data_IF_576658658447
#
_entry.id   IF_576658658447
#
_cell.length_a   1.000
_cell.length_b   1.000
_cell.length_c   1.000
_cell.angle_alpha   90.00
_cell.angle_beta   90.00
_cell.angle_gamma   90.00
#
_symmetry.space_group_name_H-M   'P 1'
#
loop_
_entity.id
_entity.type
_entity.pdbx_description
1 polymer ?
#
# COMPACT_ATOMS: atom_id res chain seq x y z
N UNK A 1 -59.08 20.00 37.89
CA UNK A 1 -58.11 19.07 37.15
C UNK A 1 -56.74 19.99 37.35
N UNK A 2 -55.85 18.76 37.08
CA UNK A 2 -54.43 19.07 37.03
C UNK A 2 -53.95 20.30 37.08
N UNK A 3 -52.69 21.07 37.14
CA UNK A 3 -51.58 20.50 38.06
C UNK A 3 -51.09 21.54 38.92
N UNK A 4 -50.76 20.86 40.33
CA UNK A 4 -50.07 21.17 41.36
C UNK A 4 -48.42 21.39 41.43
N UNK A 5 -47.90 22.72 41.30
CA UNK A 5 -47.24 23.32 42.00
C UNK A 5 -45.57 22.39 42.31
N UNK A 6 -44.68 23.13 42.70
CA UNK A 6 -44.03 24.61 42.93
C UNK A 6 -42.65 24.31 43.36
N UNK A 7 -42.10 25.23 43.69
CA UNK A 7 -41.00 25.90 44.51
C UNK A 7 -39.75 25.30 44.37
N UNK A 8 -38.43 26.06 44.76
CA UNK A 8 -37.76 27.36 45.23
C UNK A 8 -36.49 27.77 45.08
N UNK A 9 -36.14 28.75 44.98
CA UNK A 9 -34.82 28.92 45.14
C UNK A 9 -34.32 29.06 46.76
N UNK A 10 -32.60 28.73 46.90
CA UNK A 10 -31.87 28.78 47.34
C UNK A 10 -30.44 29.23 47.35
N UNK A 11 -29.56 30.16 47.93
CA UNK A 11 -28.53 30.72 47.09
C UNK A 11 -27.01 30.12 47.73
N UNK A 12 -25.79 30.77 47.49
CA UNK A 12 -24.68 30.87 47.92
C UNK A 12 -23.34 29.89 48.38
N UNK A 13 -22.34 30.26 48.09
CA UNK A 13 -20.80 29.82 48.90
C UNK A 13 -19.95 29.56 47.86
N UNK A 14 -18.90 30.21 48.09
CA UNK A 14 -17.34 29.48 48.06
C UNK A 14 -16.74 28.93 47.02
N UNK A 15 -15.64 30.54 46.79
CA UNK A 15 -14.61 30.01 45.70
C UNK A 15 -13.61 28.92 45.77
N UNK A 16 -12.38 28.54 44.68
CA UNK A 16 -11.77 28.21 44.69
C UNK A 16 -11.05 28.29 43.36
N UNK A 17 -10.45 29.38 43.09
CA UNK A 17 -9.49 29.13 41.39
C UNK A 17 -8.62 28.34 41.87
N UNK A 18 -8.75 26.94 40.64
CA UNK A 18 -7.75 25.91 40.77
C UNK A 18 -7.96 25.94 39.40
N UNK A 19 -6.67 26.49 38.75
CA UNK A 19 -6.22 26.05 36.96
C UNK A 19 -5.92 25.24 37.33
N UNK A 20 -7.53 24.09 36.52
CA UNK A 20 -7.24 22.67 35.96
C UNK A 20 -6.25 22.51 35.01
N UNK A 21 -4.94 22.61 34.84
CA UNK A 21 -4.14 22.08 33.72
C UNK A 21 -4.66 21.00 33.08
N UNK A 22 -4.63 20.97 31.80
CA UNK A 22 -5.54 20.32 30.97
C UNK A 22 -4.72 18.81 31.20
N UNK A 23 -5.55 17.87 31.83
CA UNK A 23 -5.07 16.38 31.65
C UNK A 23 -3.99 16.00 30.45
N UNK A 24 -3.06 15.37 30.71
CA UNK A 24 -1.91 14.96 29.48
C UNK A 24 -2.42 13.38 29.00
N UNK A 25 -3.16 13.73 29.07
CA UNK A 25 -3.17 11.83 29.05
C UNK A 25 -4.39 11.31 27.77
N UNK A 26 -5.40 12.32 26.90
CA UNK A 26 -6.18 11.62 25.98
C UNK A 26 -6.14 12.41 24.54
N UNK A 27 -5.20 12.13 24.31
CA UNK A 27 -5.12 11.87 22.39
C UNK A 27 -4.62 10.85 21.79
N UNK A 28 -5.72 9.84 21.65
CA UNK A 28 -5.12 8.30 21.53
C UNK A 28 -5.79 8.43 20.19
N UNK A 29 -4.86 8.02 19.11
CA UNK A 29 -4.96 8.69 17.90
C UNK A 29 -6.07 8.50 16.68
N UNK A 30 -6.95 9.37 16.45
CA UNK A 30 -7.28 9.04 15.46
C UNK A 30 -6.89 9.00 14.04
N UNK A 31 -7.85 7.82 13.57
CA UNK A 31 -7.58 7.22 12.46
C UNK A 31 -7.62 8.60 11.34
N UNK A 32 -6.89 8.67 10.70
CA UNK A 32 -6.78 10.23 9.79
C UNK A 32 -8.16 9.93 8.54
N UNK A 33 -9.26 10.30 9.23
CA UNK A 33 -10.86 10.04 8.60
C UNK A 33 -10.60 10.43 6.66
N UNK A 34 -9.18 10.87 6.48
CA UNK A 34 -9.68 12.31 5.00
C UNK A 34 -8.74 11.03 4.49
N UNK A 35 -8.34 9.89 4.30
CA UNK A 35 -7.51 8.42 3.48
C UNK A 35 -8.12 8.34 2.55
N UNK A 36 -8.36 8.78 1.46
CA UNK A 36 -9.09 8.45 -0.10
C UNK A 36 -8.65 6.91 -0.53
N UNK A 37 -9.65 6.34 -1.30
CA UNK A 37 -9.28 4.98 -1.68
C UNK A 37 -7.98 4.88 -2.67
N UNK A 38 -8.24 6.08 -3.52
CA UNK A 38 -6.81 5.54 -4.48
C UNK A 38 -5.01 6.09 -3.61
N UNK A 39 -5.28 6.39 -2.32
CA UNK A 39 -4.00 6.50 -1.41
C UNK A 39 -3.82 5.05 -0.60
N UNK A 40 -4.61 4.16 -0.66
CA UNK A 40 -4.19 2.58 -0.08
C UNK A 40 -4.09 1.92 -1.54
N UNK A 41 -4.70 1.55 -2.78
CA UNK A 41 -5.03 0.93 -3.67
C UNK A 41 -3.49 0.30 -3.95
N UNK A 42 -3.11 -1.11 -4.64
CA UNK A 42 -2.58 -1.21 -5.22
C UNK A 42 -2.80 -1.69 -6.52
N UNK A 43 -1.72 -1.43 -7.61
CA UNK A 43 -2.04 -2.33 -8.92
C UNK A 43 -2.67 -3.86 -8.89
N UNK A 44 -3.76 -3.61 -9.73
CA UNK A 44 -4.06 -5.22 -9.65
C UNK A 44 -3.61 -5.85 -10.56
N UNK A 45 -3.24 -6.51 -10.10
CA UNK A 45 -3.25 -8.01 -11.02
C UNK A 45 -3.94 -9.15 -11.42
N UNK A 46 -4.44 -9.00 -12.48
CA UNK A 46 -5.33 -9.69 -13.39
C UNK A 46 -5.07 -11.22 -14.45
N UNK A 47 -5.90 -12.11 -14.50
CA UNK A 47 -6.11 -13.18 -15.00
C UNK A 47 -6.92 -12.81 -16.15
N UNK A 48 -7.19 -13.91 -17.74
CA UNK A 48 -7.42 -13.77 -18.69
C UNK A 48 -8.52 -14.57 -18.48
N UNK A 49 -9.83 -14.40 -18.92
CA UNK A 49 -10.53 -15.31 -18.87
C UNK A 49 -10.38 -16.98 -19.94
N UNK A 50 -9.37 -16.65 -20.48
CA UNK A 50 -9.00 -18.02 -21.47
C UNK A 50 -7.93 -18.27 -20.95
N UNK A 51 -7.44 -17.41 -19.68
CA UNK A 51 -6.26 -18.37 -18.75
C UNK A 51 -6.92 -20.09 -18.27
N UNK A 52 -5.91 -20.85 -18.08
CA UNK A 52 -6.33 -21.81 -17.56
C UNK A 52 -6.87 -21.84 -16.11
N UNK A 53 -8.03 -22.51 -15.14
CA UNK A 53 -7.77 -22.70 -14.06
C UNK A 53 -6.68 -22.46 -13.29
N UNK A 54 -5.87 -23.60 -13.66
CA UNK A 54 -4.56 -23.96 -12.64
C UNK A 54 -3.93 -23.01 -12.68
N UNK A 55 -3.57 -22.23 -13.98
CA UNK A 55 -2.62 -20.78 -14.07
C UNK A 55 -2.80 -19.79 -12.96
N UNK A 56 -4.48 -19.52 -13.30
CA UNK A 56 -4.91 -19.04 -11.96
C UNK A 56 -4.62 -18.87 -10.34
N UNK A 57 -5.19 -20.27 -10.25
CA UNK A 57 -5.17 -21.07 -8.65
C UNK A 57 -3.56 -20.97 -8.30
N UNK A 58 -2.20 -21.54 -9.01
CA UNK A 58 -0.97 -21.43 -9.22
C UNK A 58 -0.94 -20.07 -8.53
N UNK A 59 -1.06 -18.92 -9.17
CA UNK A 59 -0.57 -17.20 -9.10
C UNK A 59 -1.34 -17.35 -8.00
N UNK A 60 -2.68 -17.51 -7.15
CA UNK A 60 -3.43 -17.13 -6.46
C UNK A 60 -2.05 -17.41 -4.93
N UNK A 61 -1.88 -18.86 -4.87
CA UNK A 61 -0.92 -19.66 -4.29
C UNK A 61 -0.16 -19.00 -3.66
N UNK A 62 0.72 -18.92 -5.06
CA UNK A 62 2.43 -18.73 -4.70
C UNK A 62 2.91 -17.21 -4.49
N UNK A 63 1.75 -16.78 -4.96
CA UNK A 63 1.57 -14.79 -4.67
C UNK A 63 0.81 -14.62 -3.45
N UNK A 64 -0.04 -15.42 -2.52
CA UNK A 64 -0.72 -15.17 -1.73
C UNK A 64 -1.72 -14.19 -1.79
N UNK A 65 -2.60 -13.95 -2.98
CA UNK A 65 -3.49 -13.38 -3.17
C UNK A 65 -4.88 -14.58 -3.29
N UNK A 66 -5.70 -13.57 -2.27
CA UNK A 66 -7.25 -13.97 -2.08
C UNK A 66 -7.88 -14.39 -3.59
N UNK A 67 -7.52 -13.08 -4.04
CA UNK A 67 -8.35 -12.93 -5.60
C UNK A 67 -7.72 -11.84 -6.18
N UNK A 68 -8.47 -11.84 -7.60
CA UNK A 68 -7.69 -11.35 -8.50
C UNK A 68 -9.28 -11.09 -9.96
N UNK A 69 -8.92 -9.68 -10.07
CA UNK A 69 -9.79 -9.32 -11.66
C UNK A 69 -9.44 -10.33 -12.61
N UNK A 70 -10.64 -10.69 -13.26
CA UNK A 70 -10.65 -11.25 -14.70
C UNK A 70 -10.75 -10.38 -15.70
N UNK A 71 -9.83 -10.60 -16.92
CA UNK A 71 -9.87 -9.72 -18.10
C UNK A 71 -10.31 -10.37 -19.47
N UNK A 72 -10.38 -9.59 -19.93
CA UNK A 72 -10.51 -10.14 -21.34
C UNK A 72 -9.09 -9.52 -22.49
N UNK A 73 -8.85 -10.14 -23.71
CA UNK A 73 -7.54 -10.14 -24.51
C UNK A 73 -7.34 -8.11 -24.65
N UNK A 74 -8.31 -7.45 -24.31
CA UNK A 74 -7.65 -5.87 -24.16
C UNK A 74 -7.48 -5.32 -22.69
N UNK A 75 -7.71 -6.20 -21.73
CA UNK A 75 -7.34 -6.09 -20.53
C UNK A 75 -8.95 -5.30 -20.13
N UNK A 76 -9.74 -5.46 -20.71
CA UNK A 76 -11.18 -4.87 -20.11
C UNK A 76 -12.02 -5.92 -18.53
N UNK A 77 -12.18 -5.39 -17.45
CA UNK A 77 -12.56 -6.30 -16.32
C UNK A 77 -13.68 -7.01 -17.03
N UNK A 78 -13.80 -8.53 -16.93
CA UNK A 78 -15.37 -9.01 -17.14
C UNK A 78 -15.73 -10.09 -16.14
N UNK A 79 -14.81 -10.09 -15.03
CA UNK A 79 -15.19 -10.62 -13.96
C UNK A 79 -14.10 -10.98 -13.09
N UNK A 80 -14.27 -11.84 -11.95
CA UNK A 80 -13.38 -11.90 -10.57
C UNK A 80 -13.09 -13.51 -10.60
N UNK A 81 -12.43 -13.96 -10.09
CA UNK A 81 -11.81 -14.98 -9.33
C UNK A 81 -11.59 -14.78 -7.72
N UNK A 82 -11.69 -15.29 -7.17
CA UNK A 82 -12.29 -15.38 -5.38
C UNK A 82 -11.82 -17.01 -4.84
N UNK A 83 -11.12 -17.04 -3.56
CA UNK A 83 -10.83 -18.09 -3.10
C UNK A 83 -12.29 -18.67 -2.94
N UNK A 84 -13.19 -18.16 -2.72
CA UNK A 84 -14.98 -18.36 -2.22
C UNK A 84 -15.01 -19.08 -3.79
N UNK A 85 -14.86 -18.61 -4.81
CA UNK A 85 -15.19 -19.42 -6.08
C UNK A 85 -15.11 -20.89 -5.76
N UNK A 86 -13.62 -21.22 -5.64
CA UNK A 86 -13.09 -22.24 -5.66
C UNK A 86 -14.27 -23.24 -4.75
N UNK A 87 -14.48 -22.40 -3.27
CA UNK A 87 -15.08 -23.04 -2.13
C UNK A 87 -16.83 -23.79 -2.45
N UNK A 88 -17.13 -22.68 -3.76
CA UNK A 88 -18.39 -22.76 -4.15
C UNK A 88 -18.45 -23.71 -5.24
N UNK A 89 -17.90 -23.88 -6.03
CA UNK A 89 -18.16 -24.83 -7.13
C UNK A 89 -17.49 -26.20 -6.39
N UNK A 90 -16.68 -26.40 -5.36
CA UNK A 90 -16.70 -27.56 -4.36
C UNK A 90 -18.01 -28.18 -3.81
N UNK A 91 -18.43 -27.35 -3.56
CA UNK A 91 -19.84 -27.26 -2.79
C UNK A 91 -21.28 -28.36 -3.80
N UNK A 92 -20.70 -27.38 -4.82
CA UNK A 92 -21.56 -27.98 -6.33
C UNK A 92 -21.24 -29.62 -6.51
N UNK A 93 -19.76 -29.79 -6.35
CA UNK A 93 -19.54 -30.63 -6.96
C UNK A 93 -19.99 -32.28 -6.57
N UNK A 94 -20.74 -32.89 -7.48
CA UNK A 94 -20.94 -34.33 -6.83
C UNK A 94 -20.03 -35.62 -6.84
N UNK A 95 -19.06 -35.24 -6.13
CA UNK A 95 -17.60 -36.29 -5.98
C UNK A 95 -17.20 -36.23 -6.99
N UNK A 96 -16.67 -35.33 -7.88
CA UNK A 96 -15.61 -34.79 -8.88
C UNK A 96 -15.46 -33.45 -9.38
N UNK A 97 -14.37 -33.17 -9.36
CA UNK A 97 -14.24 -32.07 -9.95
C UNK A 97 -13.49 -32.15 -11.34
N UNK A 98 -13.60 -31.41 -12.53
CA UNK A 98 -12.43 -31.16 -13.60
C UNK A 98 -11.52 -31.11 -13.37
N UNK A 99 -10.25 -31.47 -14.09
CA UNK A 99 -9.27 -30.78 -14.05
C UNK A 99 -8.94 -29.74 -14.44
N UNK A 100 -8.36 -28.94 -13.61
CA UNK A 100 -8.24 -27.00 -13.38
C UNK A 100 -7.40 -26.75 -14.68
N UNK A 101 -6.57 -27.89 -15.59
CA UNK A 101 -5.99 -27.30 -16.66
C UNK A 101 -6.95 -27.74 -18.14
N UNK A 102 -8.12 -28.07 -17.66
CA UNK A 102 -9.10 -28.12 -18.51
C UNK A 102 -10.41 -27.09 -18.52
N UNK A 103 -10.57 -26.27 -17.80
CA UNK A 103 -11.42 -25.40 -17.47
C UNK A 103 -10.79 -24.31 -17.55
N UNK A 104 -11.33 -22.92 -18.17
CA UNK A 104 -10.86 -21.89 -18.36
C UNK A 104 -11.31 -20.79 -17.08
N UNK A 105 -10.68 -20.18 -16.77
CA UNK A 105 -11.23 -19.40 -15.52
C UNK A 105 -12.59 -18.28 -16.16
N UNK A 106 -13.08 -17.89 -17.30
CA UNK A 106 -14.09 -17.35 -17.67
C UNK A 106 -15.40 -18.48 -16.91
N UNK A 107 -15.13 -20.15 -17.24
CA UNK A 107 -15.94 -20.92 -17.26
C UNK A 107 -16.79 -20.89 -15.70
N UNK A 108 -15.30 -19.89 -14.25
CA UNK A 108 -16.04 -20.27 -12.93
C UNK A 108 -15.85 -19.11 -11.90
N UNK A 109 -15.35 -17.96 -13.26
CA UNK A 109 -15.28 -16.93 -12.77
C UNK A 109 -16.88 -15.91 -12.27
N UNK A 110 -16.77 -15.07 -10.67
CA UNK A 110 -17.94 -14.45 -10.46
C UNK A 110 -18.38 -12.99 -10.90
N UNK A 111 -19.31 -12.09 -10.89
CA UNK A 111 -18.88 -10.91 -11.49
C UNK A 111 -17.98 -10.20 -11.11
N UNK A 112 -17.49 -8.78 -12.20
CA UNK A 112 -16.80 -8.01 -11.86
C UNK A 112 -16.68 -7.51 -10.07
N UNK A 113 -15.47 -7.27 -9.99
CA UNK A 113 -15.90 -6.34 -8.72
C UNK A 113 -16.35 -5.26 -8.65
N UNK A 114 -16.86 -4.92 -7.72
CA UNK A 114 -17.46 -3.16 -7.62
C UNK A 114 -16.64 -1.90 -7.99
N UNK A 115 -17.04 -1.48 -8.83
CA UNK A 115 -15.98 0.03 -8.66
C UNK A 115 -16.37 1.20 -8.27
N UNK A 116 -14.84 1.63 -8.09
CA UNK A 116 -14.95 2.92 -6.83
C UNK A 116 -14.49 3.98 -7.67
N UNK A 117 -14.60 5.33 -7.14
CA UNK A 117 -13.89 6.41 -7.70
C UNK A 117 -12.56 6.88 -6.71
N UNK A 118 -11.33 7.15 -6.84
CA UNK A 118 -9.83 7.31 -6.36
C UNK A 118 -9.79 8.20 -5.39
N UNK A 119 -11.20 9.37 -5.25
CA UNK A 119 -11.57 10.47 -4.70
C UNK A 119 -12.33 10.26 -3.25
N UNK A 120 -13.17 8.83 -3.46
CA UNK A 120 -13.85 8.23 -2.43
C UNK A 120 -13.20 8.47 -1.10
N UNK A 121 -13.80 8.75 -0.04
CA UNK A 121 -13.06 8.27 1.46
C UNK A 121 -13.37 7.36 1.72
N UNK A 122 -12.31 6.45 2.63
CA UNK A 122 -12.27 5.29 2.72
C UNK A 122 -13.34 4.83 3.67
N UNK A 123 -14.52 5.97 4.14
CA UNK A 123 -15.19 5.01 5.53
C UNK A 123 -16.86 4.83 4.13
N UNK A 124 -16.50 5.68 3.05
CA UNK A 124 -17.50 5.60 2.10
C UNK A 124 -17.54 4.09 1.45
N UNK A 125 -16.11 3.39 1.78
CA UNK A 125 -15.82 2.18 0.82
C UNK A 125 -15.86 1.01 1.85
N UNK A 126 -15.59 1.42 3.18
CA UNK A 126 -15.39 0.29 4.29
C UNK A 126 -16.88 -0.75 4.27
N UNK A 127 -18.47 -0.46 4.12
CA UNK A 127 -19.62 -1.14 3.44
C UNK A 127 -19.10 -2.01 2.59
N UNK A 128 -18.36 -1.50 1.16
CA UNK A 128 -18.72 -2.30 0.41
C UNK A 128 -17.83 -3.53 0.12
N UNK A 129 -16.60 -3.13 0.83
CA UNK A 129 -16.11 -4.44 1.69
C UNK A 129 -15.81 -5.20 2.27
N UNK A 130 -17.06 -5.20 3.32
CA UNK A 130 -18.07 -5.84 4.31
C UNK A 130 -18.75 -6.74 3.36
N UNK A 131 -19.02 -6.32 2.27
CA UNK A 131 -20.43 -7.18 1.70
C UNK A 131 -19.67 -8.32 0.37
N UNK A 132 -18.35 -7.58 0.10
CA UNK A 132 -17.54 -8.37 -1.31
C UNK A 132 -15.75 -8.05 -1.02
N UNK A 133 -15.49 -8.85 -1.75
CA UNK A 133 -13.82 -9.27 -0.70
C UNK A 133 -12.75 -8.11 -1.29
N UNK A 134 -13.31 -7.12 -2.63
CA UNK A 134 -12.47 -6.36 -3.31
C UNK A 134 -13.43 -5.34 -3.93
N UNK A 135 -12.42 -3.99 -4.48
CA UNK A 135 -13.40 -3.42 -5.08
C UNK A 135 -12.00 -2.65 -5.93
N UNK A 136 -12.77 -2.56 -7.27
CA UNK A 136 -11.36 -1.53 -8.12
C UNK A 136 -11.37 -0.20 -8.87
N UNK A 137 -10.64 0.04 -8.94
CA UNK A 137 -10.71 1.34 -10.12
C UNK A 137 -9.73 1.00 -11.25
N UNK A 138 -11.19 1.40 -12.61
CA UNK A 138 -10.70 0.86 -13.79
C UNK A 138 -10.16 2.23 -14.68
N UNK A 139 -9.80 2.31 -15.63
CA UNK A 139 -9.47 3.68 -16.51
C UNK A 139 -10.77 3.78 -17.17
N UNK A 140 -11.32 4.56 -18.17
CA UNK A 140 -11.77 5.25 -18.95
C UNK A 140 -12.87 3.88 -20.13
N UNK A 141 -11.56 3.40 -20.73
CA UNK A 141 -11.88 2.07 -21.40
C UNK A 141 -12.28 1.12 -20.62
N UNK A 142 -11.94 0.81 -18.91
CA UNK A 142 -12.68 0.15 -18.32
C UNK A 142 -12.02 -1.49 -17.98
N UNK A 143 -10.69 -0.64 -18.55
CA UNK A 143 -9.00 -1.83 -18.12
C UNK A 143 -8.95 -1.92 -16.75
N UNK A 144 -9.28 -2.68 -15.55
CA UNK A 144 -8.66 -2.85 -14.28
C UNK A 144 -7.31 -2.31 -14.05
N UNK A 145 -7.41 -1.18 -13.25
CA UNK A 145 -6.41 -0.44 -12.68
C UNK A 145 -6.00 -0.80 -11.26
N UNK A 146 -6.04 -0.51 -10.27
CA UNK A 146 -5.73 -0.74 -9.00
C UNK A 146 -6.63 -1.72 -8.00
N UNK A 147 -6.65 -2.49 -7.29
CA UNK A 147 -7.63 -3.38 -6.35
C UNK A 147 -7.22 -2.58 -4.75
N UNK A 148 -8.30 -2.60 -4.17
CA UNK A 148 -8.57 -2.20 -2.79
C UNK A 148 -9.30 -3.57 -2.33
N UNK A 149 -8.28 -4.19 -0.93
CA UNK A 149 -8.81 -5.32 -0.17
C UNK A 149 -9.06 -4.86 1.47
N UNK A 150 -10.15 -5.94 1.97
CA UNK A 150 -9.70 -5.78 3.45
C UNK A 150 -8.24 -6.16 4.17
N UNK A 151 -7.34 -7.06 3.39
CA UNK A 151 -5.70 -7.17 3.67
C UNK A 151 -5.35 -5.51 3.80
N UNK A 152 -5.93 -4.32 2.66
CA UNK A 152 -5.04 -3.28 2.70
C UNK A 152 -5.63 -2.19 3.99
N UNK A 153 -7.42 -2.83 3.91
CA UNK A 153 -7.79 -1.70 5.27
C UNK A 153 -7.27 -1.85 6.56
N UNK A 154 -6.78 -3.45 6.95
CA UNK A 154 -6.23 -3.62 8.02
C UNK A 154 -4.71 -2.98 8.32
N UNK A 155 -4.06 -3.25 7.51
CA UNK A 155 -2.57 -3.14 7.20
C UNK A 155 -2.45 -1.33 7.43
N UNK A 156 -3.61 -0.63 7.18
CA UNK A 156 -3.63 1.06 6.69
C UNK A 156 -3.68 1.35 8.18
N UNK A 157 -4.74 0.70 9.25
CA UNK A 157 -5.34 0.61 11.02
C UNK A 157 -4.11 0.83 11.29
N UNK A 158 -3.77 -0.44 10.79
CA UNK A 158 -2.38 -0.68 11.41
C UNK A 158 -1.26 0.25 11.44
N UNK A 159 -0.99 0.88 10.79
CA UNK A 159 -0.22 1.54 10.32
C UNK A 159 -0.56 3.18 10.78
N UNK A 160 -1.83 3.45 11.28
CA UNK A 160 -2.36 4.60 11.22
C UNK A 160 -2.35 4.61 12.92
N UNK A 161 -2.26 3.58 13.87
CA UNK A 161 -2.81 3.25 15.09
C UNK A 161 -0.80 3.56 15.68
N UNK A 162 -0.18 3.75 14.62
CA UNK A 162 1.40 3.59 14.43
C UNK A 162 1.33 5.06 14.85
N UNK A 163 1.24 5.39 14.18
CA UNK A 163 1.58 7.58 13.20
C UNK A 163 2.58 6.72 12.76
N UNK A 164 2.57 6.39 11.79
CA UNK A 164 3.78 6.26 10.62
C UNK A 164 3.35 6.85 9.56
N UNK A 165 3.93 8.19 8.65
CA UNK A 165 3.23 9.18 7.94
C UNK A 165 3.71 8.12 6.32
N UNK A 166 2.62 8.42 5.40
CA UNK A 166 2.67 7.80 4.59
C UNK A 166 3.52 8.77 3.49
N UNK A 167 3.34 10.26 3.64
CA UNK A 167 3.58 11.26 2.97
C UNK A 167 5.19 11.31 3.25
N UNK A 168 6.21 11.51 2.88
CA UNK A 168 7.86 11.18 3.21
C UNK A 168 8.43 12.55 3.73
N UNK A 169 7.17 14.03 3.90
CA UNK A 169 7.87 15.01 3.79
C UNK A 169 7.08 14.70 5.54
N UNK A 170 6.24 14.34 6.00
CA UNK A 170 5.32 14.29 7.44
C UNK A 170 6.21 13.61 8.27
N UNK A 171 7.52 12.17 7.95
CA UNK A 171 8.42 11.88 8.75
C UNK A 171 9.10 13.27 9.59
N UNK A 172 9.19 12.37 10.76
CA UNK A 172 9.91 13.18 12.16
C UNK A 172 10.79 12.14 12.55
N UNK A 173 11.82 13.08 13.66
CA UNK A 173 12.52 12.17 14.05
C UNK A 173 12.29 11.04 14.90
N UNK A 174 10.91 11.74 16.16
CA UNK A 174 9.86 10.75 16.64
C UNK A 174 9.32 9.38 16.51
N UNK A 175 9.25 9.62 15.05
CA UNK A 175 8.93 8.81 14.03
C UNK A 175 9.96 7.63 13.97
N UNK A 176 10.90 7.93 13.94
CA UNK A 176 12.33 6.88 13.25
C UNK A 176 12.60 6.40 14.92
N UNK A 177 12.23 6.81 15.66
CA UNK A 177 12.37 6.20 17.46
C UNK A 177 11.50 5.50 17.71
N UNK A 178 10.35 5.41 17.16
CA UNK A 178 8.94 4.80 17.40
C UNK A 178 9.20 3.23 16.63
N UNK A 179 9.80 3.35 15.70
CA UNK A 179 10.04 2.21 14.68
C UNK A 179 10.92 1.25 15.02
N UNK A 180 12.09 1.82 15.61
CA UNK A 180 13.26 1.41 16.23
C UNK A 180 12.66 0.65 17.64
N UNK A 181 12.09 1.28 18.33
CA UNK A 181 11.86 0.81 19.89
C UNK A 181 10.24 -0.01 19.60
N UNK A 182 9.95 -0.61 18.53
CA UNK A 182 8.34 -0.89 18.36
C UNK A 182 9.10 -2.57 17.56
N UNK A 183 10.21 -2.34 17.29
CA UNK A 183 10.67 -3.40 16.04
C UNK A 183 9.86 -3.68 14.75
N UNK A 184 9.44 -2.22 14.30
CA UNK A 184 8.37 -2.21 13.49
C UNK A 184 8.85 -3.43 11.50
N UNK A 185 8.14 -4.26 11.62
CA UNK A 185 8.75 -4.83 10.46
C UNK A 185 8.38 -4.26 9.09
N UNK A 186 8.94 -4.76 7.90
CA UNK A 186 9.19 -4.67 6.73
C UNK A 186 7.70 -4.61 6.59
N UNK A 187 6.95 -3.73 5.50
CA UNK A 187 5.45 -3.99 4.75
C UNK A 187 5.39 -4.20 3.33
N UNK A 188 4.61 -3.90 2.87
CA UNK A 188 4.50 -4.48 1.51
C UNK A 188 4.88 -2.32 1.13
N UNK A 189 4.36 -1.75 1.76
CA UNK A 189 4.77 0.00 1.48
C UNK A 189 5.91 0.61 2.46
N UNK A 190 6.80 -0.64 3.49
CA UNK A 190 7.88 0.00 3.61
C UNK A 190 8.82 -0.66 4.03
N UNK A 191 10.11 -0.13 3.49
CA UNK A 191 11.49 -1.00 3.86
C UNK A 191 12.68 0.01 4.22
N UNK A 192 13.22 -1.04 4.96
CA UNK A 192 14.39 -0.22 5.79
C UNK A 192 16.05 -0.56 4.91
N UNK A 193 16.52 0.15 5.50
CA UNK A 193 18.37 -0.03 4.46
C UNK A 193 19.20 0.54 5.50
N UNK A 194 20.08 0.12 5.85
CA UNK A 194 21.18 0.71 6.82
C UNK A 194 21.79 1.97 6.20
N UNK A 195 22.77 1.96 5.33
CA UNK A 195 23.49 2.66 4.02
C UNK A 195 23.48 2.80 3.13
N UNK A 196 23.63 4.13 2.66
CA UNK A 196 23.67 4.12 0.95
C UNK A 196 24.49 3.33 0.90
N UNK A 197 24.63 2.46 -0.26
CA UNK A 197 25.55 1.13 -0.48
C UNK A 197 26.65 1.62 -1.83
N UNK A 198 27.34 1.89 -1.29
CA UNK A 198 28.80 2.45 -2.43
C UNK A 198 29.16 1.38 -3.29
N UNK A 199 28.97 0.18 -2.98
CA UNK A 199 28.68 -1.12 -3.89
C UNK A 199 27.93 -1.64 -4.34
N UNK A 200 26.39 -0.79 -4.13
CA UNK A 200 25.32 -1.77 -4.55
C UNK A 200 24.14 -0.82 -4.72
N UNK A 201 24.53 0.36 -5.68
CA UNK A 201 23.28 1.47 -6.25
C UNK A 201 22.04 0.28 -7.19
N UNK A 202 22.62 -0.84 -7.69
CA UNK A 202 21.86 -1.83 -8.16
C UNK A 202 20.66 -2.05 -7.21
N UNK A 203 21.30 -2.57 -6.16
CA UNK A 203 20.10 -2.98 -4.83
C UNK A 203 19.12 -1.40 -4.38
N UNK A 204 19.48 -1.20 -4.22
CA UNK A 204 18.52 0.45 -4.46
C UNK A 204 18.04 0.72 -5.40
N UNK A 205 18.41 0.59 -6.58
CA UNK A 205 17.53 0.47 -7.89
C UNK A 205 16.12 -0.32 -7.86
N UNK A 206 17.21 -1.60 -7.28
CA UNK A 206 15.85 -2.66 -7.45
C UNK A 206 14.89 -2.58 -6.68
N UNK A 207 15.34 -2.34 -5.20
CA UNK A 207 14.32 -1.77 -3.98
C UNK A 207 12.97 -0.87 -4.59
N UNK A 208 13.81 0.10 -5.45
CA UNK A 208 12.45 1.43 -5.57
C UNK A 208 11.82 0.85 -7.00
N UNK A 209 12.34 0.53 -7.82
CA UNK A 209 11.44 -0.48 -8.79
C UNK A 209 10.35 -1.16 -8.65
N UNK A 210 10.98 -2.22 -7.92
CA UNK A 210 9.92 -2.92 -7.15
C UNK A 210 8.57 -2.82 -6.56
N UNK A 211 8.85 -1.81 -5.86
CA UNK A 211 8.26 -0.63 -5.01
C UNK A 211 7.21 -0.17 -6.22
N UNK A 212 7.83 1.28 -7.05
CA UNK A 212 7.27 1.82 -7.60
C UNK A 212 6.17 1.10 -8.85
N UNK A 213 6.64 -0.31 -9.20
CA UNK A 213 5.93 -1.19 -10.09
C UNK A 213 4.85 -1.80 -8.67
N UNK A 214 5.04 -2.12 -7.16
CA UNK A 214 3.59 -2.11 -6.29
C UNK A 214 3.01 -1.43 -6.20
N UNK A 215 2.66 -0.97 -5.10
CA UNK A 215 1.88 0.04 -3.98
C UNK A 215 2.63 1.63 -4.06
N UNK A 216 4.01 2.23 -4.42
CA UNK A 216 4.94 2.50 -4.04
C UNK A 216 5.01 2.41 -2.49
N UNK A 217 5.42 3.35 -1.66
CA UNK A 217 5.59 3.40 -0.29
C UNK A 217 6.95 4.21 0.34
N UNK A 218 7.56 3.97 1.37
CA UNK A 218 8.58 4.41 2.17
C UNK A 218 9.54 3.84 2.39
N UNK A 219 11.02 4.27 1.61
CA UNK A 219 12.17 3.44 2.05
C UNK A 219 13.06 4.59 2.55
N UNK A 220 13.41 3.66 4.31
CA UNK A 220 14.41 4.71 4.78
C UNK A 220 15.77 4.28 4.51
N UNK A 221 16.47 5.00 4.63
CA UNK A 221 18.26 4.62 4.85
C UNK A 221 18.78 5.63 5.76
N UNK A 222 19.48 4.42 6.44
CA UNK A 222 19.67 5.22 7.91
C UNK A 222 19.12 3.93 8.92
N UNK A 223 18.51 3.41 8.56
CA UNK A 223 18.00 2.22 9.41
C UNK A 223 18.38 1.03 9.42
N UNK A 224 19.06 0.20 10.54
CA UNK A 224 19.69 -0.71 10.68
C UNK A 224 18.27 -2.19 10.72
N UNK A 225 18.28 -3.13 10.44
CA UNK A 225 17.42 -4.17 10.44
C UNK A 225 18.00 -5.58 10.78
N UNK A 226 17.06 -6.27 11.94
CA UNK A 226 17.16 -7.80 12.01
C UNK A 226 16.16 -8.81 10.86
N UNK A 227 16.40 -9.33 10.36
CA UNK A 227 15.44 -9.82 9.55
C UNK A 227 14.48 -8.45 8.37
N UNK A 228 13.39 -8.70 9.10
CA UNK A 228 12.38 -7.48 8.12
C UNK A 228 12.07 -6.86 9.46
N UNK A 229 13.06 -6.85 10.59
CA UNK A 229 12.37 -5.54 11.92
C UNK A 229 13.27 -4.64 11.65
N UNK A 230 12.82 -2.81 12.15
CA UNK A 230 14.21 -2.05 12.58
C UNK A 230 14.31 -2.46 13.67
N UNK A 231 15.89 -1.79 13.85
CA UNK A 231 16.25 -2.43 15.35
C UNK A 231 17.14 -1.10 16.01
N UNK A 232 18.02 -0.08 14.86
CA UNK A 232 18.76 1.35 15.08
C UNK A 232 18.46 2.13 14.16
N UNK A 233 18.96 2.80 14.70
CA UNK A 233 19.21 4.61 13.62
C UNK A 233 20.97 4.52 13.47
N UNK A 234 21.04 4.12 12.03
CA UNK A 234 22.59 4.26 11.92
C UNK A 234 22.51 5.06 10.56
N UNK A 235 22.65 6.62 11.31
CA UNK A 235 22.61 8.08 10.69
C UNK A 235 23.95 7.85 9.35
N UNK A 236 22.97 8.39 8.18
CA UNK A 236 23.90 8.89 7.01
C UNK A 236 23.84 10.12 6.39
N UNK A 237 25.04 10.66 5.60
CA UNK A 237 25.22 12.24 5.53
C UNK A 237 24.00 12.29 5.07
N UNK A 238 23.26 13.32 5.22
CA UNK A 238 21.79 13.79 4.61
C UNK A 238 22.28 15.57 3.77
N UNK A 239 21.47 15.66 2.95
CA UNK A 239 21.36 16.77 2.16
C UNK A 239 21.36 16.90 0.77
N UNK A 240 21.06 17.97 -0.33
CA UNK A 240 21.15 17.93 -1.41
C UNK A 240 22.92 16.95 -2.36
N UNK A 241 23.77 16.63 -1.32
CA UNK A 241 24.31 16.16 -2.30
C UNK A 241 24.19 14.94 -2.24
N UNK A 242 23.84 14.51 -1.52
CA UNK A 242 23.30 12.86 -1.33
C UNK A 242 22.16 12.47 -2.08
N UNK A 243 21.35 13.48 -1.63
CA UNK A 243 19.94 13.40 -2.34
C UNK A 243 19.99 13.29 -4.18
N UNK A 244 21.03 14.06 -4.87
CA UNK A 244 21.58 13.92 -5.87
C UNK A 244 22.28 12.51 -6.41
N UNK A 245 22.77 11.74 -5.62
CA UNK A 245 23.23 11.11 -5.60
C UNK A 245 22.66 9.46 -5.47
N UNK A 246 21.55 9.65 -4.69
CA UNK A 246 20.45 8.49 -4.33
C UNK A 246 19.49 8.76 -5.62
N UNK A 247 19.46 9.73 -6.79
CA UNK A 247 18.19 10.00 -7.08
C UNK A 247 19.05 9.49 -8.81
N UNK A 248 20.56 9.89 -8.97
CA UNK A 248 21.53 9.15 -10.12
C UNK A 248 21.66 7.96 -10.11
N UNK A 249 21.82 7.09 -8.37
CA UNK A 249 22.09 5.97 -8.67
C UNK A 249 20.52 5.30 -9.38
N UNK A 250 19.14 5.25 -8.42
CA UNK A 250 18.68 4.88 -9.32
C UNK A 250 17.77 5.14 -10.58
N UNK A 251 17.98 5.96 -11.22
CA UNK A 251 17.20 6.98 -12.09
C UNK A 251 18.61 6.32 -13.57
N UNK A 252 20.24 6.07 -13.09
CA UNK A 252 20.76 5.56 -13.86
C UNK A 252 20.28 4.65 -14.84
N UNK A 253 19.68 3.62 -13.51
CA UNK A 253 19.29 2.11 -14.12
C UNK A 253 17.93 2.02 -14.44
N UNK A 254 16.80 2.70 -13.81
CA UNK A 254 15.45 2.95 -14.50
C UNK A 254 15.04 3.20 -15.76
N UNK A 255 14.39 2.65 -16.49
CA UNK A 255 13.39 2.99 -17.62
C UNK A 255 12.21 2.44 -18.04
N UNK A 256 11.17 3.91 -17.63
CA UNK A 256 11.46 5.59 -17.98
C UNK A 256 12.15 5.30 -16.50
N UNK A 257 12.86 6.55 -16.00
CA UNK A 257 13.01 7.21 -15.02
C UNK A 257 12.55 7.45 -14.39
N UNK A 258 12.29 6.92 -12.78
CA UNK A 258 11.23 8.12 -11.85
C UNK A 258 11.67 9.58 -11.80
N UNK A 259 12.38 10.35 -12.15
CA UNK A 259 12.78 11.81 -12.22
C UNK A 259 12.35 12.39 -10.60
N UNK A 260 11.66 13.12 -10.74
CA UNK A 260 11.08 14.11 -9.16
C UNK A 260 10.16 13.32 -9.05
N UNK A 261 9.43 12.18 -9.23
CA UNK A 261 8.43 11.42 -8.99
C UNK A 261 9.03 10.86 -7.39
N UNK A 262 10.17 10.55 -7.62
CA UNK A 262 10.72 9.85 -6.44
C UNK A 262 10.97 10.85 -5.85
N UNK A 263 10.71 11.02 -4.39
CA UNK A 263 10.48 12.32 -3.02
C UNK A 263 11.79 11.91 -2.11
N UNK A 264 12.58 12.58 -1.89
CA UNK A 264 13.44 12.75 -0.98
C UNK A 264 13.59 13.74 0.06
N UNK A 265 13.82 13.26 1.16
CA UNK A 265 13.55 14.38 2.49
C UNK A 265 14.73 13.76 3.72
N UNK A 266 15.27 14.90 4.66
CA UNK A 266 16.53 13.91 5.20
C UNK A 266 15.41 14.28 6.64
N UNK A 267 15.98 13.51 7.37
CA UNK A 267 15.51 13.61 9.01
C UNK A 267 16.95 13.51 9.65
N UNK A 268 17.17 14.90 10.04
CA UNK A 268 18.32 15.63 10.90
C UNK A 268 18.04 14.51 12.17
N UNK A 269 19.18 14.08 12.89
CA UNK A 269 20.06 13.97 14.13
C UNK A 269 19.54 15.30 14.97
N UNK A 270 18.84 15.22 16.34
CA UNK A 270 18.71 15.80 16.65
C UNK A 270 20.44 17.08 17.73
N UNK A 271 21.11 15.89 17.33
CA UNK A 271 22.46 16.23 17.95
C UNK A 271 23.61 16.45 16.74
N UNK A 272 23.33 16.59 15.42
CA UNK A 272 23.58 16.90 14.20
C UNK A 272 22.97 16.75 12.76
N UNK A 273 22.84 18.07 12.72
CA UNK A 273 21.83 18.29 11.37
C UNK A 273 22.56 17.59 10.05
N UNK A 274 23.74 17.46 10.08
CA UNK A 274 24.69 16.80 9.00
C UNK A 274 23.92 15.29 8.43
N UNK A 275 23.51 15.03 9.63
CA UNK A 275 23.23 12.96 9.07
C UNK A 275 21.98 12.61 9.96
N UNK A 276 21.82 12.10 9.60
CA UNK A 276 20.16 11.59 9.63
C UNK A 276 20.07 10.28 9.20
N UNK A 277 18.56 10.35 8.80
CA UNK A 277 17.65 9.24 7.72
C UNK A 277 17.12 9.71 6.70
N UNK A 278 17.60 9.37 5.60
CA UNK A 278 17.13 9.46 4.56
C UNK A 278 15.61 8.90 4.05
N UNK A 279 14.55 9.48 3.69
CA UNK A 279 13.27 9.13 3.63
C UNK A 279 12.82 8.76 2.40
N UNK A 280 12.97 7.83 1.40
CA UNK A 280 12.33 8.24 0.09
C UNK A 280 10.98 7.60 0.02
N UNK A 281 10.04 8.69 -0.71
CA UNK A 281 9.10 8.29 -1.02
C UNK A 281 8.87 8.26 -2.13
N UNK A 282 8.54 7.02 -2.59
CA UNK A 282 8.65 6.12 -3.95
C UNK A 282 6.92 6.14 -4.44
N UNK A 283 6.71 6.46 -5.45
CA UNK A 283 5.18 6.98 -5.89
C UNK A 283 4.80 5.15 -6.33
N UNK A 284 3.89 5.35 -6.39
CA UNK A 284 2.78 4.03 -7.24
C UNK A 284 2.98 4.73 -8.76
N UNK A 285 4.01 3.87 -9.52
CA UNK A 285 4.25 4.10 -10.87
C UNK A 285 2.64 3.49 -11.73
N UNK A 286 2.70 4.31 -12.53
CA UNK A 286 1.25 4.35 -13.64
C UNK A 286 2.17 3.39 -14.66
N UNK A 287 3.18 3.41 -15.32
CA UNK A 287 4.03 2.46 -15.89
C UNK A 287 5.02 1.98 -15.30
N UNK A 288 5.31 0.25 -16.15
CA UNK A 288 6.24 -0.10 -15.22
C UNK A 288 8.09 0.22 -15.59
N UNK A 289 8.41 0.25 -14.78
CA UNK A 289 9.87 0.51 -14.27
C UNK A 289 10.75 -0.45 -14.77
N UNK A 290 11.42 -0.68 -15.66
CA UNK A 290 12.52 -1.78 -15.94
C UNK A 290 13.32 -1.00 -14.92
N UNK A 291 14.32 -2.23 -14.48
CA UNK A 291 15.94 -1.98 -13.61
C UNK A 291 16.64 -2.81 -14.35
N UNK A 292 17.64 -2.43 -15.29
CA UNK A 292 18.81 -3.07 -16.00
C UNK A 292 17.72 -3.65 -17.24
N UNK A 293 16.78 -3.56 -17.63
CA UNK A 293 15.94 -4.02 -18.62
C UNK A 293 15.41 -5.11 -17.98
N UNK A 294 15.25 -5.48 -16.79
CA UNK A 294 14.03 -6.20 -15.87
C UNK A 294 13.17 -5.45 -15.30
N UNK A 295 11.82 -5.97 -15.01
CA UNK A 295 10.45 -5.52 -14.82
C UNK A 295 11.12 -6.50 -13.93
N UNK A 296 10.71 -5.94 -12.14
CA UNK A 296 10.43 -6.49 -10.71
C UNK A 296 8.92 -5.88 -10.55
N UNK A 297 8.54 -6.88 -9.64
CA UNK A 297 7.41 -6.42 -8.68
C UNK A 297 7.55 -6.46 -6.74
N UNK A 298 7.30 -6.15 -6.17
CA UNK A 298 7.10 -6.43 -5.10
C UNK A 298 5.59 -6.79 -4.84
N UNK A 299 5.37 -8.60 -4.14
CA UNK A 299 5.05 -8.50 -3.37
C UNK A 299 5.30 -9.59 -1.80
N UNK A 300 4.42 -8.76 -0.79
CA UNK A 300 4.58 -8.19 0.29
C UNK A 300 5.86 -7.75 0.73
N UNK A 301 6.95 -8.25 1.23
CA UNK A 301 8.71 -8.17 1.81
C UNK A 301 9.26 -8.81 0.76
N UNK A 302 8.61 -9.61 -0.51
CA UNK A 302 9.31 -10.09 -1.25
C UNK A 302 9.31 -9.29 -2.99
N UNK A 303 10.09 -9.65 -3.30
CA UNK A 303 10.05 -9.13 -4.90
C UNK A 303 9.91 -10.70 -6.48
N UNK A 304 9.31 -10.39 -7.19
CA UNK A 304 10.16 -11.20 -8.30
C UNK A 304 9.64 -10.61 -9.58
N UNK A 305 10.05 -11.32 -10.70
CA UNK A 305 9.96 -10.72 -12.28
C UNK A 305 8.21 -10.67 -12.59
N UNK A 306 8.42 -9.33 -13.11
CA UNK A 306 7.01 -9.23 -13.57
C UNK A 306 6.60 -10.21 -14.66
N UNK A 307 5.20 -10.99 -14.68
CA UNK A 307 5.31 -11.75 -16.24
C UNK A 307 5.34 -10.47 -17.67
N UNK A 308 4.91 -11.54 -18.89
CA UNK A 308 4.96 -10.54 -19.54
C UNK A 308 3.58 -9.84 -19.89
N UNK A 309 2.47 -10.66 -19.29
CA UNK A 309 1.13 -9.89 -19.78
C UNK A 309 0.87 -9.07 -18.37
N UNK A 310 1.63 -9.19 -17.35
CA UNK A 310 1.46 -7.96 -16.44
C UNK A 310 2.29 -7.07 -17.10
N UNK A 311 3.48 -6.57 -17.69
CA UNK A 311 3.96 -6.02 -18.07
C UNK A 311 3.18 -5.23 -19.16
N UNK A 312 2.84 -5.59 -20.35
CA UNK A 312 2.09 -5.29 -21.60
C UNK A 312 0.79 -4.54 -20.82
N UNK A 313 -0.25 -5.74 -19.72
CA UNK A 313 -1.36 -4.94 -19.39
C UNK A 313 -1.59 -3.26 -18.66
N UNK A 314 -0.20 -3.54 -18.24
CA UNK A 314 0.08 -2.14 -17.36
C UNK A 314 0.48 -0.90 -18.54
N UNK A 315 1.31 -1.51 -19.46
CA UNK A 315 1.51 0.01 -20.75
C UNK A 315 0.39 -0.06 -21.87
N UNK A 316 -0.82 -1.21 -21.77
CA UNK A 316 -1.71 -0.98 -22.56
C UNK A 316 -2.58 0.13 -21.79
N UNK A 317 -3.03 0.13 -20.34
CA UNK A 317 -3.83 1.44 -19.27
C UNK A 317 -3.09 2.79 -19.22
N UNK A 318 -1.65 2.99 -19.71
CA UNK A 318 -0.88 4.04 -20.14
C UNK A 318 -1.39 5.18 -21.04
N UNK A 319 -2.01 3.86 -22.02
CA UNK A 319 -1.89 4.58 -23.52
C UNK A 319 -3.35 5.27 -23.79
N UNK A 320 -4.35 4.82 -22.75
CA UNK A 320 -5.70 5.35 -23.14
C UNK A 320 -5.73 6.57 -22.10
N UNK A 321 -5.05 7.24 -21.40
CA UNK A 321 -5.15 8.47 -20.24
C UNK A 321 -4.51 9.34 -21.49
N UNK A 322 -4.39 9.21 -22.60
CA UNK A 322 -4.15 10.56 -23.45
C UNK A 322 -5.00 11.15 -24.78
#
# INVERSE_FOLDING_TARGET
>A
MRRVASTERLSCGGGAAGTKTPNVTEQRGLVELATTVGELMCPAISVRGDDSLRDALAMMVTRDFSQMPVTDDRGRTIGSIEESTLVREFSKADGSLPDPADVSVADWMGDPFERVEPEMPLDAVSPLLLARPAVTIDDDDGRVGSILTRADLTAHLLDSYSSIPRDPDRWEYDHLLSLCRERRPETTTLEFKQQLPASSKHKLALAVAAMANACGGILLIGIRSEGDRAVEIRPIEIGDATDNAIRQAVDARLDPPLGNQLRIAGIALPEDDSRGVAVLGIPMAETPHAMDGTFWLRTGTCRRHMREVEVRDRYLRFRSCR
#
